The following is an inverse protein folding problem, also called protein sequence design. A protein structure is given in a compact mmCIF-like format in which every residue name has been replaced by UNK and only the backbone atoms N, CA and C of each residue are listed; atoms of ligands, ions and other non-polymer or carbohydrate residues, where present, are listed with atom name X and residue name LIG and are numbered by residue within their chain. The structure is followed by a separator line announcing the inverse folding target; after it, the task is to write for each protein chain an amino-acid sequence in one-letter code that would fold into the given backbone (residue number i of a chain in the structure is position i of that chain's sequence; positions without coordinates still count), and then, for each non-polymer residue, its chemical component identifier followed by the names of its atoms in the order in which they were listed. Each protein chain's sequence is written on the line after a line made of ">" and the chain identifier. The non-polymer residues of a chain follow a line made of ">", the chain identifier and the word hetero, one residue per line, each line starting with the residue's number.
data_IF_273422926211
#
_entry.id   IF_273422926211
#
_cell.length_a   1.000
_cell.length_b   1.000
_cell.length_c   1.000
_cell.angle_alpha   90.00
_cell.angle_beta   90.00
_cell.angle_gamma   90.00
#
_symmetry.space_group_name_H-M   'P 1'
#
loop_
_entity.id
_entity.type
_entity.pdbx_description
1 polymer ?
#
# COMPACT_ATOMS: atom_id res chain seq x y z
N UNK A 1 20.86 -4.05 3.92
CA UNK A 1 19.84 -4.70 4.74
C UNK A 1 18.41 -4.94 3.66
N UNK A 2 17.51 -5.60 3.63
CA UNK A 2 17.11 -6.36 2.69
C UNK A 2 15.38 -5.81 3.71
N UNK A 3 14.77 -4.89 3.23
CA UNK A 3 13.40 -4.00 3.93
C UNK A 3 12.44 -3.96 2.94
N UNK A 4 11.10 -4.16 3.49
CA UNK A 4 9.57 -4.65 3.13
C UNK A 4 8.88 -3.19 3.63
N UNK A 5 8.57 -2.70 2.81
CA UNK A 5 7.22 -1.70 3.10
C UNK A 5 5.91 -2.43 2.77
N UNK A 6 5.09 -2.22 3.86
CA UNK A 6 3.30 -2.74 3.67
C UNK A 6 2.67 -0.97 3.89
N UNK A 7 1.64 -1.23 2.95
CA UNK A 7 0.66 -0.18 2.60
C UNK A 7 -0.06 -0.34 2.31
N UNK A 8 -1.52 0.95 2.80
CA UNK A 8 -2.57 0.91 1.62
C UNK A 8 -2.87 1.72 0.71
N UNK A 9 -3.69 1.12 -0.61
CA UNK A 9 -3.75 1.89 -1.96
C UNK A 9 -3.77 3.42 -1.66
N UNK A 10 -4.77 3.89 -0.60
CA UNK A 10 -5.03 5.21 -0.52
C UNK A 10 -5.80 5.70 -1.85
N UNK A 11 -6.80 4.78 -2.21
CA UNK A 11 -7.14 5.12 -3.58
C UNK A 11 -6.90 5.50 -5.16
N UNK A 12 -7.43 4.81 -5.85
CA UNK A 12 -6.54 5.19 -7.32
C UNK A 12 -6.47 6.52 -7.86
N UNK A 13 -6.25 7.18 -8.37
CA UNK A 13 -6.41 8.64 -8.65
C UNK A 13 -5.53 8.97 -9.87
N UNK A 14 -5.36 8.56 -10.76
CA UNK A 14 -4.07 9.10 -12.34
C UNK A 14 -3.64 9.88 -11.82
N UNK A 15 -2.39 10.15 -11.36
CA UNK A 15 -2.12 11.26 -11.02
C UNK A 15 -0.95 11.73 -12.29
N UNK A 16 -1.09 12.97 -12.76
CA UNK A 16 -0.70 13.23 -13.83
C UNK A 16 1.06 13.15 -13.45
N UNK A 17 1.65 12.53 -14.64
CA UNK A 17 3.13 12.41 -14.22
C UNK A 17 4.02 12.79 -15.81
N UNK A 18 4.94 14.26 -14.99
CA UNK A 18 5.80 14.69 -15.44
C UNK A 18 7.04 14.36 -15.81
N UNK A 19 6.80 14.08 -16.55
CA UNK A 19 8.25 13.04 -16.98
C UNK A 19 9.68 14.00 -17.60
N UNK A 20 9.40 15.13 -17.87
CA UNK A 20 10.68 16.09 -17.66
C UNK A 20 11.37 16.42 -16.03
N UNK A 21 10.12 16.57 -15.16
CA UNK A 21 10.61 17.30 -14.31
C UNK A 21 10.78 16.15 -12.46
N UNK A 22 10.40 14.90 -13.50
CA UNK A 22 9.94 13.26 -12.87
C UNK A 22 9.06 13.69 -11.50
N UNK A 23 7.89 14.49 -11.85
CA UNK A 23 7.41 15.26 -11.00
C UNK A 23 6.10 14.17 -11.19
N UNK A 24 5.23 13.74 -9.94
CA UNK A 24 3.82 12.70 -10.11
C UNK A 24 2.82 14.24 -9.62
N UNK A 25 1.71 14.13 -9.70
CA UNK A 25 0.84 14.93 -9.94
C UNK A 25 -0.31 14.41 -8.43
N UNK A 26 -1.16 15.24 -7.96
CA UNK A 26 -1.85 15.16 -7.08
C UNK A 26 -3.11 13.93 -7.23
N UNK A 27 -3.06 13.77 -8.07
CA UNK A 27 -4.44 12.46 -8.78
C UNK A 27 -5.23 13.44 -8.97
N UNK A 28 -6.37 13.02 -9.60
CA UNK A 28 -8.01 13.36 -10.06
C UNK A 28 -8.82 12.26 -9.63
N UNK A 29 -10.30 12.34 -9.02
CA UNK A 29 -10.79 11.15 -8.55
C UNK A 29 -11.43 11.06 -10.05
N UNK A 30 -11.24 9.26 -10.20
CA UNK A 30 -11.51 8.36 -11.10
C UNK A 30 -12.88 9.16 -12.60
N UNK A 31 -13.92 9.41 -11.17
CA UNK A 31 -15.16 10.00 -11.76
C UNK A 31 -15.13 11.62 -11.79
N UNK A 32 -14.12 12.11 -12.03
CA UNK A 32 -13.73 13.32 -12.38
C UNK A 32 -13.12 13.59 -13.65
N UNK A 33 -12.27 12.35 -14.13
CA UNK A 33 -11.75 12.22 -15.86
C UNK A 33 -12.63 11.92 -16.56
N UNK A 34 -12.75 13.02 -17.40
CA UNK A 34 -13.97 12.45 -18.70
C UNK A 34 -13.45 12.05 -19.65
N UNK A 35 -12.68 11.82 -19.37
CA UNK A 35 -12.14 10.99 -20.80
C UNK A 35 -12.24 9.38 -20.50
N UNK A 36 -11.45 9.07 -19.14
CA UNK A 36 -11.49 7.52 -18.47
C UNK A 36 -13.16 7.52 -18.87
N UNK A 37 -14.02 8.04 -18.05
CA UNK A 37 -15.72 8.10 -18.12
C UNK A 37 -16.24 8.09 -19.35
N UNK A 38 -15.93 8.53 -20.20
CA UNK A 38 -16.23 8.32 -21.49
C UNK A 38 -15.99 6.98 -22.07
N UNK A 39 -14.76 7.23 -22.03
CA UNK A 39 -14.34 5.79 -22.46
C UNK A 39 -14.80 4.76 -22.18
N UNK A 40 -15.20 4.19 -21.20
CA UNK A 40 -16.23 3.35 -20.37
C UNK A 40 -17.66 3.42 -20.61
N UNK A 41 -18.15 4.93 -20.74
CA UNK A 41 -19.77 4.88 -21.47
C UNK A 41 -19.70 4.31 -22.79
N UNK A 42 -18.92 4.50 -23.43
CA UNK A 42 -18.59 4.05 -24.84
C UNK A 42 -18.92 2.75 -24.96
N UNK A 43 -18.13 1.95 -23.99
CA UNK A 43 -18.21 0.56 -24.21
C UNK A 43 -18.87 -0.33 -23.01
N UNK A 44 -20.35 0.44 -22.72
CA UNK A 44 -21.16 0.11 -21.82
C UNK A 44 -20.67 -0.38 -20.83
N UNK A 45 -19.52 0.32 -19.83
CA UNK A 45 -19.07 -0.27 -18.69
C UNK A 45 -18.77 0.95 -17.84
N UNK A 46 -18.94 0.31 -16.32
CA UNK A 46 -18.79 1.68 -15.59
C UNK A 46 -17.03 1.48 -14.64
N UNK A 47 -17.21 2.51 -14.06
CA UNK A 47 -15.83 2.12 -13.40
C UNK A 47 -15.62 1.28 -12.46
N UNK A 48 -14.77 0.53 -12.70
CA UNK A 48 -14.50 -0.53 -11.83
C UNK A 48 -14.45 -0.53 -10.93
N UNK A 49 -14.99 -1.59 -10.08
CA UNK A 49 -15.00 -1.60 -8.92
C UNK A 49 -14.09 -3.18 -8.22
N UNK A 50 -15.09 -4.07 -7.29
CA UNK A 50 -14.41 -5.05 -7.12
C UNK A 50 -15.37 -6.22 -8.20
N UNK A 51 -15.60 -6.10 -8.97
CA UNK A 51 -16.02 -7.11 -10.11
C UNK A 51 -14.97 -7.42 -10.85
N UNK A 52 -14.02 -8.53 -10.16
CA UNK A 52 -12.86 -9.15 -10.98
C UNK A 52 -13.05 -10.46 -12.19
N UNK A 53 -14.52 -10.47 -12.43
CA UNK A 53 -14.95 -11.36 -13.39
C UNK A 53 -14.49 -10.82 -14.69
N UNK A 54 -15.01 -9.48 -14.45
CA UNK A 54 -14.57 -8.12 -15.63
C UNK A 54 -13.19 -7.68 -15.93
N UNK A 55 -12.00 -7.96 -15.41
CA UNK A 55 -10.65 -7.82 -15.43
C UNK A 55 -10.53 -7.65 -16.71
N UNK A 56 -10.47 -8.51 -17.81
CA UNK A 56 -9.93 -9.05 -18.92
C UNK A 56 -10.48 -8.11 -20.01
N UNK A 57 -12.00 -7.43 -19.64
CA UNK A 57 -12.64 -6.60 -20.42
C UNK A 57 -11.78 -5.34 -20.04
N UNK A 58 -12.05 -5.00 -19.04
CA UNK A 58 -11.54 -3.66 -18.02
C UNK A 58 -9.90 -3.42 -19.07
N UNK A 59 -9.10 -4.61 -18.81
CA UNK A 59 -7.83 -4.29 -19.22
C UNK A 59 -7.68 -3.88 -20.73
N UNK A 60 -8.27 -4.46 -21.70
CA UNK A 60 -8.44 -4.39 -23.32
C UNK A 60 -9.37 -2.66 -23.42
N UNK A 61 -10.21 -2.32 -22.69
CA UNK A 61 -10.61 -0.92 -22.58
C UNK A 61 -9.79 -0.04 -22.27
N UNK A 62 -9.21 -0.43 -21.21
CA UNK A 62 -8.50 0.44 -20.51
C UNK A 62 -7.20 0.96 -20.67
N UNK A 63 -6.72 -0.41 -21.36
CA UNK A 63 -5.37 -0.34 -22.00
C UNK A 63 -4.15 0.66 -21.78
N UNK A 64 -4.29 1.84 -22.20
CA UNK A 64 -4.14 3.30 -22.15
C UNK A 64 -3.85 3.78 -21.00
N UNK A 65 -4.94 3.17 -19.89
CA UNK A 65 -5.00 3.44 -18.28
C UNK A 65 -4.21 2.56 -17.18
N UNK A 66 -3.46 1.48 -18.01
CA UNK A 66 -2.62 0.66 -17.00
C UNK A 66 -1.38 1.15 -16.89
N UNK A 67 -1.20 1.66 -15.26
CA UNK A 67 0.31 1.77 -15.01
C UNK A 67 0.60 0.78 -13.94
N UNK A 68 1.81 1.07 -13.25
CA UNK A 68 2.09 0.36 -12.23
C UNK A 68 1.75 1.25 -11.33
N UNK A 69 1.55 -0.09 -9.97
CA UNK A 69 0.79 0.44 -8.66
C UNK A 69 1.26 1.66 -8.22
N UNK A 70 2.98 1.71 -8.37
CA UNK A 70 3.22 3.15 -7.20
C UNK A 70 2.96 4.45 -7.99
N UNK A 71 2.43 4.64 -9.65
CA UNK A 71 2.07 5.48 -10.27
C UNK A 71 0.01 5.43 -10.46
N UNK A 72 -0.48 4.73 -9.51
CA UNK A 72 -1.88 4.68 -9.89
C UNK A 72 -2.63 5.96 -8.78
N UNK A 73 -1.37 5.49 -7.30
CA UNK A 73 -2.20 5.85 -5.97
C UNK A 73 -1.50 7.21 -5.76
N UNK A 74 -2.36 8.27 -5.07
CA UNK A 74 -1.67 9.52 -4.83
C UNK A 74 -2.11 9.93 -3.10
N UNK A 75 -1.98 11.11 -2.76
CA UNK A 75 -2.42 11.81 -1.90
C UNK A 75 -1.19 11.17 -0.71
N UNK A 76 -1.73 10.41 0.42
CA UNK A 76 -0.75 9.73 1.80
C UNK A 76 -0.37 8.71 0.72
N UNK A 77 -0.64 7.80 0.07
CA UNK A 77 0.61 6.95 -1.11
C UNK A 77 1.76 7.91 -1.15
N UNK A 78 1.71 8.72 -1.97
CA UNK A 78 2.93 9.66 -2.20
C UNK A 78 4.07 10.05 -1.01
N UNK A 79 3.57 9.99 0.46
CA UNK A 79 4.74 10.25 1.61
C UNK A 79 5.05 8.25 1.43
N UNK A 80 4.46 7.49 1.72
CA UNK A 80 5.33 6.34 1.34
C UNK A 80 6.04 5.80 0.42
N UNK A 81 5.67 6.58 -1.26
CA UNK A 81 6.23 6.20 -2.12
C UNK A 81 7.40 7.15 -2.09
N UNK A 82 7.69 8.67 -1.48
CA UNK A 82 9.03 9.22 -1.25
C UNK A 82 9.78 8.89 -0.49
N UNK A 83 9.47 8.26 0.78
CA UNK A 83 10.04 7.80 1.80
C UNK A 83 10.99 6.18 1.01
N UNK A 84 9.97 5.33 0.79
CA UNK A 84 10.54 4.31 -0.30
C UNK A 84 11.47 4.35 -0.72
N UNK A 85 11.43 5.65 -2.04
CA UNK A 85 12.40 5.72 -3.16
C UNK A 85 13.31 6.60 -2.25
N UNK A 86 13.73 6.85 -1.08
CA UNK A 86 14.59 7.55 -0.45
C UNK A 86 15.55 6.10 0.05
N UNK A 87 14.83 4.96 0.59
CA UNK A 87 15.59 4.68 1.44
C UNK A 87 16.01 3.11 0.33
N UNK A 88 15.21 3.02 -0.94
CA UNK A 88 16.22 2.35 -2.04
C UNK A 88 17.64 2.73 -2.37
N UNK A 89 18.59 3.96 -2.12
CA UNK A 89 19.36 4.56 -2.48
C UNK A 89 20.38 3.02 -1.41
N UNK A 90 20.14 3.34 -0.47
CA UNK A 90 21.30 2.80 0.17
C UNK A 90 20.85 1.35 0.23
N UNK A 91 19.49 0.30 0.49
CA UNK A 91 19.04 -0.71 0.87
C UNK A 91 18.03 -1.08 0.03
N UNK A 92 18.16 -2.49 -0.15
CA UNK A 92 17.27 -3.17 -0.91
C UNK A 92 15.77 -2.94 -0.25
N UNK A 93 15.03 -2.37 -1.15
CA UNK A 93 13.47 -2.23 -0.65
C UNK A 93 12.38 -2.91 -1.86
N UNK A 94 11.57 -3.35 -1.06
CA UNK A 94 9.98 -4.19 -1.52
C UNK A 94 9.15 -3.52 -0.76
N UNK A 95 8.64 -2.59 -2.02
CA UNK A 95 6.84 -1.59 -1.54
C UNK A 95 5.79 -2.62 -2.05
N UNK A 96 5.41 -3.16 -0.67
CA UNK A 96 4.08 -3.89 -0.95
C UNK A 96 2.51 -2.61 -0.80
N UNK A 97 1.53 -3.30 -1.79
CA UNK A 97 0.51 -2.35 -1.59
C UNK A 97 -0.88 -3.45 -1.37
N UNK A 98 -1.56 -3.12 0.12
CA UNK A 98 -3.01 -3.57 -0.03
C UNK A 98 -4.08 -2.99 -1.24
N UNK A 99 -4.18 -3.32 -1.58
CA UNK A 99 -5.17 -3.00 -2.81
C UNK A 99 -6.72 -3.71 -2.65
N UNK A 100 -7.73 -2.80 -2.57
CA UNK A 100 -8.73 -3.52 -2.37
C UNK A 100 -9.60 -4.28 -3.66
N UNK A 101 -8.96 -4.06 -4.50
CA UNK A 101 -9.72 -5.10 -5.72
C UNK A 101 -8.68 -6.02 -6.04
N UNK A 102 -7.24 -6.16 -5.46
CA UNK A 102 -6.13 -7.20 -5.79
C UNK A 102 -5.54 -7.86 -4.98
N UNK A 103 -5.60 -7.53 -4.05
CA UNK A 103 -5.27 -7.89 -2.85
C UNK A 103 -3.95 -7.52 -2.51
N UNK A 104 -3.01 -8.28 -2.37
CA UNK A 104 -1.47 -7.72 -2.35
C UNK A 104 -0.71 -7.81 -3.14
N UNK A 105 -0.55 -6.62 -3.50
CA UNK A 105 0.23 -5.99 -4.60
C UNK A 105 1.33 -5.80 -5.01
N UNK A 106 2.44 -5.37 -5.48
CA UNK A 106 3.63 -4.83 -5.58
C UNK A 106 3.67 -3.65 -6.37
N UNK A 107 4.62 -2.66 -5.76
CA UNK A 107 4.73 -1.67 -6.33
C UNK A 107 4.47 -1.49 -7.94
N UNK A 108 5.24 -2.43 -8.61
CA UNK A 108 5.18 -2.49 -10.04
C UNK A 108 4.44 -3.05 -10.47
N UNK A 109 3.25 -3.37 -10.18
CA UNK A 109 2.78 -4.38 -10.83
C UNK A 109 1.73 -3.47 -12.00
N UNK A 110 1.35 -3.95 -12.71
CA UNK A 110 0.42 -3.32 -13.99
C UNK A 110 -1.33 -3.71 -13.79
N UNK A 111 -1.92 -2.38 -12.97
CA UNK A 111 -3.33 -2.40 -13.11
C UNK A 111 -3.94 -1.33 -13.66
N UNK A 112 -5.41 -1.60 -14.09
CA UNK A 112 -6.36 -0.66 -13.81
C UNK A 112 -6.82 0.61 -13.33
N UNK A 113 -6.82 1.64 -13.46
CA UNK A 113 -7.77 2.51 -12.50
C UNK A 113 -9.20 1.77 -12.35
N UNK A 114 -9.33 1.99 -10.96
CA UNK A 114 -10.45 1.33 -10.03
C UNK A 114 -11.16 1.87 -8.92
N UNK A 115 -12.41 2.08 -8.56
CA UNK A 115 -13.23 3.11 -7.24
C UNK A 115 -13.52 1.54 -6.56
N UNK A 116 -12.76 1.18 -5.46
CA UNK A 116 -13.59 0.34 -4.27
C UNK A 116 -12.18 0.65 -3.34
N UNK A 117 -12.85 0.59 -1.92
CA UNK A 117 -12.17 1.24 -1.01
C UNK A 117 -12.45 -0.10 0.19
N UNK A 118 -11.47 -0.57 0.98
CA UNK A 118 -11.86 -1.32 2.18
C UNK A 118 -12.28 -0.55 3.16
N UNK A 119 -13.58 -0.96 3.55
CA UNK A 119 -14.36 0.05 4.79
C UNK A 119 -14.03 -0.54 5.96
N UNK A 120 -14.62 -2.34 5.77
CA UNK A 120 -14.41 -2.85 6.71
C UNK A 120 -13.72 -3.85 6.84
N UNK A 121 -13.98 -5.00 8.39
CA UNK A 121 -13.44 -6.36 8.61
C UNK A 121 -14.25 -7.17 7.76
N UNK A 122 -15.14 -7.11 7.15
CA UNK A 122 -15.69 -8.12 6.58
C UNK A 122 -15.42 -7.96 5.11
N UNK A 123 -15.40 -7.05 4.60
CA UNK A 123 -14.47 -6.43 3.39
C UNK A 123 -13.21 -7.07 3.55
N UNK A 124 -12.20 -7.33 4.35
CA UNK A 124 -11.01 -7.90 4.48
C UNK A 124 -11.47 -9.16 4.65
N UNK A 125 -12.11 -9.66 5.08
CA UNK A 125 -11.71 -11.16 5.40
C UNK A 125 -12.91 -11.88 3.67
N UNK A 126 -13.64 -10.89 2.85
CA UNK A 126 -13.50 -11.49 1.80
C UNK A 126 -12.43 -11.32 0.92
N UNK A 127 -12.01 -10.45 0.76
CA UNK A 127 -10.47 -10.16 -0.11
C UNK A 127 -9.66 -11.33 0.09
N UNK A 128 -9.27 -11.30 1.53
CA UNK A 128 -8.48 -12.22 1.90
C UNK A 128 -8.68 -13.62 1.32
N UNK A 129 -10.00 -14.22 1.54
CA UNK A 129 -10.55 -15.43 0.98
C UNK A 129 -10.25 -15.36 -0.33
N UNK A 130 -10.61 -14.50 -1.12
CA UNK A 130 -10.31 -14.56 -2.64
C UNK A 130 -9.29 -14.18 -2.88
N UNK A 131 -8.46 -13.84 -2.44
CA UNK A 131 -6.69 -13.26 -2.88
C UNK A 131 -5.54 -14.07 -1.95
N UNK A 132 -5.76 -14.46 -1.31
CA UNK A 132 -4.57 -14.92 -0.27
C UNK A 132 -3.29 -14.01 0.26
N UNK A 133 -4.15 -12.42 0.88
CA UNK A 133 -4.32 -11.54 1.51
C UNK A 133 -2.82 -11.97 1.90
N UNK A 134 -3.09 -12.54 3.54
CA UNK A 134 -2.64 -12.82 4.39
C UNK A 134 -1.26 -13.44 4.49
N UNK A 135 -1.68 -14.69 3.96
CA UNK A 135 -0.29 -15.66 2.94
C UNK A 135 0.50 -14.99 2.39
N UNK A 136 0.15 -14.22 1.37
CA UNK A 136 0.51 -13.58 0.35
C UNK A 136 1.94 -12.40 1.25
N UNK A 137 1.31 -11.35 2.31
CA UNK A 137 2.36 -10.68 2.67
C UNK A 137 2.89 -11.45 3.65
N UNK A 138 2.40 -12.63 4.89
CA UNK A 138 3.81 -13.32 5.04
C UNK A 138 4.75 -13.71 4.43
N UNK A 139 4.69 -14.66 3.13
CA UNK A 139 5.18 -15.06 2.31
C UNK A 139 6.35 -13.45 1.71
N UNK A 140 5.40 -12.38 1.22
CA UNK A 140 5.99 -10.85 1.12
C UNK A 140 6.80 -10.46 1.71
N UNK A 141 7.29 -10.41 3.27
CA UNK A 141 8.04 -10.11 4.37
C UNK A 141 8.93 -11.24 4.78
N UNK A 142 8.59 -12.20 4.46
CA UNK A 142 9.44 -13.03 4.85
C UNK A 142 11.07 -12.96 4.33
N UNK A 143 12.21 -13.28 4.84
CA UNK A 143 13.52 -12.63 4.81
C UNK A 143 13.66 -11.62 4.08
N UNK A 144 12.99 -10.42 5.43
CA UNK A 144 13.57 -8.89 5.24
C UNK A 144 14.34 -9.19 6.72
N UNK A 145 14.83 -8.39 7.35
CA UNK A 145 15.65 -8.04 7.94
C UNK A 145 14.61 -6.72 8.90
N UNK A 146 13.70 -6.14 8.36
CA UNK A 146 13.06 -4.88 8.98
C UNK A 146 11.69 -5.07 8.05
N UNK A 147 10.39 -5.07 8.27
CA UNK A 147 9.18 -5.08 7.90
C UNK A 147 8.44 -3.68 8.57
N UNK A 148 7.87 -2.56 7.40
CA UNK A 148 7.47 -1.29 8.11
C UNK A 148 6.30 -1.44 7.29
N UNK A 149 4.89 -1.23 8.49
CA UNK A 149 3.85 -1.37 8.71
C UNK A 149 3.21 0.30 8.69
N UNK A 150 2.74 0.96 7.53
CA UNK A 150 2.02 2.22 7.09
C UNK A 150 0.52 1.84 6.91
N UNK A 151 -0.23 1.17 7.86
CA UNK A 151 -1.59 0.88 7.36
C UNK A 151 -2.64 1.35 7.92
N UNK A 152 -3.77 1.67 7.63
CA UNK A 152 -4.81 1.77 8.28
C UNK A 152 -4.99 0.79 9.44
N UNK A 153 -5.88 1.80 10.37
CA UNK A 153 -6.00 0.73 12.09
C UNK A 153 -6.82 -0.18 11.53
N UNK A 154 -7.84 -0.49 11.16
CA UNK A 154 -8.80 -1.60 10.40
C UNK A 154 -8.00 -2.80 9.87
N UNK A 155 -6.99 -2.43 9.20
CA UNK A 155 -6.54 -3.29 8.14
C UNK A 155 -5.36 -3.92 9.42
N UNK A 156 -4.22 -3.17 9.78
CA UNK A 156 -3.73 -3.85 10.88
C UNK A 156 -4.58 -4.58 11.95
N UNK A 157 -5.13 -4.23 12.43
CA UNK A 157 -5.96 -4.82 13.57
C UNK A 157 -6.59 -6.22 12.40
N UNK A 158 -7.36 -6.66 11.69
CA UNK A 158 -7.52 -7.27 11.02
C UNK A 158 -5.67 -8.38 10.77
N UNK A 159 -4.90 -8.30 10.73
CA UNK A 159 -3.41 -8.68 10.15
C UNK A 159 -3.24 -9.10 11.63
N UNK A 160 -3.11 -8.09 12.95
CA UNK A 160 -2.79 -8.66 13.89
C UNK A 160 -3.65 -9.75 14.89
N UNK A 161 -4.81 -9.60 14.39
CA UNK A 161 -5.67 -10.48 14.64
C UNK A 161 -5.61 -11.99 14.39
N UNK A 162 -5.21 -11.96 13.04
CA UNK A 162 -4.20 -13.21 11.89
C UNK A 162 -3.24 -13.65 12.56
N UNK A 163 -2.85 -12.84 13.14
CA UNK A 163 -1.31 -13.48 14.25
C UNK A 163 -0.05 -12.93 13.29
N UNK A 164 -0.57 -11.40 12.52
CA UNK A 164 0.94 -11.22 11.95
C UNK A 164 2.34 -11.67 12.28
N UNK A 165 2.23 -11.17 13.83
CA UNK A 165 3.99 -11.30 14.86
C UNK A 165 4.33 -12.18 14.75
N UNK A 166 3.27 -13.20 15.56
CA UNK A 166 3.79 -14.62 15.16
C UNK A 166 4.27 -15.35 14.41
N UNK A 167 3.84 -15.18 13.06
CA UNK A 167 4.19 -15.24 11.43
C UNK A 167 5.57 -14.79 11.04
N UNK A 168 5.90 -13.78 11.54
CA UNK A 168 7.33 -13.03 11.27
C UNK A 168 8.61 -12.91 12.30
N UNK A 169 8.63 -13.70 13.09
CA UNK A 169 9.33 -14.18 14.02
C UNK A 169 11.01 -13.67 13.97
N UNK A 170 11.14 -13.56 12.81
CA UNK A 170 12.75 -13.35 11.92
C UNK A 170 12.80 -12.07 12.04
N UNK A 171 11.94 -11.48 11.91
CA UNK A 171 11.88 -9.65 11.43
C UNK A 171 11.68 -8.57 11.86
N UNK A 172 12.20 -7.54 12.06
CA UNK A 172 11.87 -6.89 12.89
C UNK A 172 11.00 -5.99 12.27
N UNK A 173 9.95 -5.88 13.04
CA UNK A 173 8.54 -5.13 12.98
C UNK A 173 9.16 -3.49 13.13
N UNK A 174 9.02 -2.38 12.32
CA UNK A 174 8.52 -1.13 13.01
C UNK A 174 7.08 -0.72 11.98
N UNK A 175 5.81 -0.35 13.22
CA UNK A 175 4.83 0.28 12.69
C UNK A 175 4.62 1.73 13.19
N UNK A 176 3.53 2.44 12.33
CA UNK A 176 3.37 4.00 12.62
C UNK A 176 1.84 3.60 12.65
N UNK A 177 1.56 3.59 13.55
CA UNK A 177 -0.12 3.06 13.77
C UNK A 177 -0.91 3.85 15.30
N UNK A 178 -1.85 3.57 15.52
CA UNK A 178 -2.55 3.80 16.99
C UNK A 178 -2.32 3.74 18.35
N UNK A 179 -2.25 3.93 19.17
CA UNK A 179 -1.65 3.76 20.54
C UNK A 179 -2.33 2.53 20.70
N UNK A 180 -3.36 2.32 20.34
CA UNK A 180 -3.82 0.61 20.69
C UNK A 180 -2.91 -0.14 20.36
N UNK A 181 -2.22 -0.20 19.23
CA UNK A 181 -1.23 -1.71 19.31
C UNK A 181 0.39 -1.49 20.04
N UNK A 182 0.13 -0.78 20.98
CA UNK A 182 1.93 0.03 21.29
C UNK A 182 2.33 -1.44 21.87
N UNK A 183 1.71 -1.81 23.33
CA UNK A 183 1.77 -2.67 23.76
C UNK A 183 2.28 -3.98 23.48
N UNK A 184 1.00 -4.45 22.26
CA UNK A 184 1.17 -5.45 21.63
C UNK A 184 2.71 -5.30 20.34
N UNK A 185 3.26 -4.51 20.25
CA UNK A 185 4.38 -4.45 19.16
C UNK A 185 5.72 -4.21 19.98
N UNK A 186 5.58 -3.91 21.50
CA UNK A 186 6.63 -3.34 22.45
C UNK A 186 6.53 -4.83 23.04
N UNK A 187 6.10 -4.93 23.69
CA UNK A 187 6.11 -6.88 24.62
C UNK A 187 6.25 -7.43 23.86
N UNK A 188 6.28 -7.79 22.01
CA UNK A 188 6.59 -8.54 20.99
C UNK A 188 8.69 -8.27 20.57
N UNK A 189 8.93 -7.45 21.65
CA UNK A 189 10.41 -6.77 20.73
C UNK A 189 10.20 -5.77 19.52
N UNK A 190 9.51 -5.28 18.97
CA UNK A 190 8.80 -4.27 17.67
C UNK A 190 8.76 -2.92 18.07
N UNK A 191 9.28 -2.40 17.03
CA UNK A 191 9.19 -0.71 17.23
C UNK A 191 8.14 -0.05 17.22
N UNK A 192 7.36 0.66 17.30
CA UNK A 192 5.94 1.51 17.87
C UNK A 192 6.19 2.91 17.46
N UNK A 193 5.38 3.65 16.66
CA UNK A 193 5.45 4.61 16.50
C UNK A 193 4.05 5.14 16.20
N UNK A 194 3.94 6.21 17.05
CA UNK A 194 2.25 6.94 16.72
C UNK A 194 2.11 7.28 15.74
N UNK A 195 1.18 7.54 15.03
CA UNK A 195 0.22 8.08 13.64
C UNK A 195 -0.36 9.18 14.40
N UNK A 196 0.24 10.18 13.78
CA UNK A 196 -0.22 12.03 13.70
C UNK A 196 -0.98 12.24 12.82
N UNK A 197 -2.10 12.80 13.09
CA UNK A 197 -3.20 13.62 11.90
C UNK A 197 -3.32 12.66 10.55
N UNK A 198 -3.34 13.14 9.69
CA UNK A 198 -3.74 12.61 8.08
C UNK A 198 -2.34 11.84 7.90
N UNK A 199 -1.33 11.90 8.63
CA UNK A 199 -0.27 11.68 7.94
C UNK A 199 -0.27 9.99 7.78
N UNK A 200 0.03 9.57 6.76
CA UNK A 200 0.89 8.04 7.00
C UNK A 200 1.71 7.46 8.19
N UNK A 201 2.82 8.42 7.14
CA UNK A 201 4.26 8.23 8.23
C UNK A 201 4.45 9.58 9.48
N UNK A 202 4.21 10.75 8.32
CA UNK A 202 4.67 12.34 9.28
C UNK A 202 6.09 12.08 8.92
N UNK A 203 6.53 13.74 9.16
CA UNK A 203 8.02 14.16 8.91
C UNK A 203 8.91 13.04 10.28
N UNK A 204 8.44 13.63 11.37
CA UNK A 204 9.09 12.93 12.49
C UNK A 204 9.24 11.93 12.88
N UNK A 205 8.40 10.91 12.16
CA UNK A 205 8.56 9.28 12.11
C UNK A 205 9.38 8.80 11.33
N UNK A 206 9.60 9.64 9.97
CA UNK A 206 10.23 8.99 9.01
C UNK A 206 11.44 9.46 9.38
N UNK A 207 11.70 10.56 9.97
CA UNK A 207 13.10 10.99 10.46
C UNK A 207 13.97 10.04 11.32
N UNK A 208 12.99 9.47 12.48
CA UNK A 208 13.31 8.11 13.42
C UNK A 208 13.83 7.01 13.01
N UNK A 209 12.71 6.98 11.96
CA UNK A 209 12.77 5.31 11.20
C UNK A 209 14.32 5.01 10.47
N UNK A 210 14.71 6.17 9.39
CA UNK A 210 15.99 6.33 9.50
C UNK A 210 17.14 6.23 10.40
N UNK A 211 17.08 6.81 11.28
CA UNK A 211 18.00 6.79 12.94
C UNK A 211 17.89 5.30 13.02
N UNK A 212 16.83 4.42 13.30
CA UNK A 212 16.66 3.32 13.89
C UNK A 212 17.64 2.57 12.81
N UNK A 213 17.27 2.39 11.76
CA UNK A 213 18.30 1.76 10.60
C UNK A 213 19.47 1.73 10.37
N UNK A 214 19.97 3.13 10.77
CA UNK A 214 21.12 3.69 10.31
C UNK A 214 21.83 3.18 11.66
N UNK A 215 21.45 3.00 13.09
CA UNK A 215 21.99 2.19 13.67
C UNK A 215 22.19 1.13 14.01
N UNK A 216 21.67 0.31 13.21
CA UNK A 216 21.48 -0.94 12.98
C UNK A 216 22.34 -1.16 11.85
N UNK A 217 23.25 -0.68 10.97
CA UNK A 217 24.19 -0.99 10.37
C UNK A 217 25.59 -0.97 10.67
N UNK A 218 25.84 0.11 11.74
CA UNK A 218 26.93 -0.19 12.85
C UNK A 218 27.55 -1.63 13.63
#
# INVERSE_FOLDING_TARGET
>A
MNITIVTDDSGAKLPEIDRYRDKIGKGTELSKDQGLVRLLSDNGLDIPADDMENESTYRRVLSEYIRPARLMFAGMFSEVRVFSDGLKKDHAVKLLIISGRYGLISENEEIIPYQHHISDRKEMERLDLRTGLFDKLIDGVSGSDIAMFFLLGNLLSYLMERGLLNNINSTKVIAVTSSRFRDELLDSGHFFLLRRGVARIGKDNAERIKETIQNRGE
#
